data_IF_909797964402
#
_entry.id   IF_909797964402
#
_cell.length_a   1.000
_cell.length_b   1.000
_cell.length_c   1.000
_cell.angle_alpha   90.00
_cell.angle_beta   90.00
_cell.angle_gamma   90.00
#
_symmetry.space_group_name_H-M   'P 1'
#
loop_
_entity.id
_entity.type
_entity.pdbx_description
1 polymer ?
#
# COMPACT_ATOMS: atom_id res chain seq x y z
N UNK A 1 19.64 -40.13 21.55
CA UNK A 1 18.93 -39.19 20.74
C UNK A 1 17.98 -37.71 21.94
N UNK A 2 18.39 -38.00 23.26
CA UNK A 2 17.65 -36.98 24.17
C UNK A 2 17.77 -35.19 24.48
N UNK A 3 19.35 -35.93 24.22
CA UNK A 3 19.55 -34.22 24.70
C UNK A 3 19.65 -33.79 23.42
N UNK A 4 19.78 -34.00 22.27
CA UNK A 4 20.17 -33.08 21.00
C UNK A 4 18.60 -32.39 21.10
N UNK A 5 17.51 -33.01 21.41
CA UNK A 5 16.39 -32.98 21.13
C UNK A 5 15.46 -31.82 22.16
N UNK A 6 16.62 -32.01 23.52
CA UNK A 6 16.46 -30.99 24.90
C UNK A 6 16.89 -29.28 24.21
N UNK A 7 18.36 -29.64 23.81
CA UNK A 7 18.56 -28.26 23.38
C UNK A 7 17.94 -27.53 22.19
N UNK A 8 17.53 -28.51 21.27
CA UNK A 8 17.02 -27.76 20.34
C UNK A 8 15.72 -27.03 20.61
N UNK A 9 14.78 -27.84 21.89
CA UNK A 9 13.89 -27.09 22.08
C UNK A 9 14.11 -25.42 22.78
N UNK A 10 14.95 -26.10 23.75
CA UNK A 10 15.32 -24.42 24.41
C UNK A 10 15.76 -23.71 23.55
N UNK A 11 16.43 -23.78 22.73
CA UNK A 11 16.38 -22.69 21.63
C UNK A 11 15.42 -22.24 21.38
N UNK A 12 14.31 -23.10 20.32
CA UNK A 12 13.49 -22.54 20.55
C UNK A 12 12.50 -21.61 20.84
N UNK A 13 12.52 -22.01 22.09
CA UNK A 13 11.58 -21.40 23.47
C UNK A 13 11.99 -20.00 23.60
N UNK A 14 13.08 -19.93 23.63
CA UNK A 14 13.91 -18.47 23.69
C UNK A 14 13.66 -17.76 22.50
N UNK A 15 13.77 -18.16 21.22
CA UNK A 15 13.56 -17.72 19.84
C UNK A 15 12.29 -17.01 19.92
N UNK A 16 11.13 -17.84 20.37
CA UNK A 16 9.72 -17.57 20.19
C UNK A 16 9.29 -16.58 21.56
N UNK A 17 10.33 -16.40 22.77
CA UNK A 17 9.81 -15.26 23.64
C UNK A 17 10.88 -14.25 23.16
N UNK A 18 11.65 -13.92 22.16
CA UNK A 18 12.49 -13.03 21.81
C UNK A 18 11.57 -12.38 20.47
N UNK A 19 10.47 -13.57 19.36
CA UNK A 19 9.49 -13.14 18.79
C UNK A 19 8.04 -12.40 19.79
N UNK A 20 7.87 -13.14 20.36
CA UNK A 20 7.18 -12.62 21.07
C UNK A 20 7.47 -11.20 21.92
N UNK A 21 8.09 -10.65 22.61
CA UNK A 21 8.78 -9.58 23.50
C UNK A 21 8.81 -8.48 22.32
N UNK A 22 9.60 -9.05 20.63
CA UNK A 22 9.14 -8.14 19.53
C UNK A 22 8.14 -7.62 19.30
N UNK A 23 6.96 -8.32 19.18
CA UNK A 23 6.00 -8.47 19.10
C UNK A 23 5.02 -7.53 19.70
N UNK A 24 5.18 -7.65 20.85
CA UNK A 24 4.81 -6.73 22.02
C UNK A 24 5.06 -5.39 21.94
N UNK A 25 6.49 -4.94 21.53
CA UNK A 25 7.16 -4.04 21.82
C UNK A 25 6.70 -3.23 20.40
N UNK A 26 6.44 -3.39 19.16
CA UNK A 26 5.74 -3.02 17.89
C UNK A 26 4.45 -2.46 18.09
N UNK A 27 3.86 -4.14 18.51
CA UNK A 27 2.33 -3.68 18.74
C UNK A 27 1.81 -2.60 20.18
N UNK A 28 2.65 -2.92 21.08
CA UNK A 28 2.16 -1.92 22.13
C UNK A 28 1.69 -0.26 22.02
N UNK A 29 2.87 0.45 21.21
CA UNK A 29 2.25 1.61 20.68
C UNK A 29 0.94 2.04 20.05
N UNK A 30 1.20 1.18 19.32
CA UNK A 30 -0.72 0.87 18.44
C UNK A 30 -1.78 0.78 19.23
N UNK A 31 -1.84 -0.19 20.23
CA UNK A 31 -2.92 -0.83 21.00
C UNK A 31 -3.24 0.39 21.76
N UNK A 32 -2.03 1.00 22.31
CA UNK A 32 -2.39 2.45 23.13
C UNK A 32 -3.52 3.21 22.24
N UNK A 33 -3.62 3.31 21.23
CA UNK A 33 -4.55 4.18 20.50
C UNK A 33 -5.94 4.09 20.41
N UNK A 34 -6.45 2.72 20.07
CA UNK A 34 -7.75 2.40 20.90
C UNK A 34 -7.85 2.43 22.10
N UNK A 35 -6.93 1.96 22.79
CA UNK A 35 -7.46 1.88 24.63
C UNK A 35 -7.61 3.24 24.66
N UNK A 36 -7.25 4.46 24.76
CA UNK A 36 -6.94 5.73 25.53
C UNK A 36 -8.56 6.45 23.80
N UNK A 37 -8.87 5.79 22.76
CA UNK A 37 -9.68 6.20 22.43
C UNK A 37 -11.52 6.41 23.34
N UNK A 38 -11.11 4.97 23.78
CA UNK A 38 -12.17 4.71 24.91
C UNK A 38 -12.48 5.54 26.11
N UNK A 39 -10.79 6.21 26.77
CA UNK A 39 -11.01 6.52 28.22
C UNK A 39 -11.63 8.18 27.94
N UNK A 40 -12.25 8.04 28.98
CA UNK A 40 -13.28 9.34 29.58
C UNK A 40 -12.60 10.30 30.07
N UNK A 41 -11.28 10.82 29.18
CA UNK A 41 -10.73 12.42 29.32
C UNK A 41 -9.96 12.77 27.99
N UNK A 42 -9.49 13.82 27.95
CA UNK A 42 -8.69 14.74 27.11
C UNK A 42 -7.62 14.35 26.59
N UNK A 43 -6.90 13.86 28.23
CA UNK A 43 -5.50 13.67 27.84
C UNK A 43 -5.37 12.02 27.83
N UNK A 44 -4.71 11.41 26.77
CA UNK A 44 -4.29 10.13 26.34
C UNK A 44 -3.10 10.07 27.57
N UNK A 45 -3.38 9.80 28.45
CA UNK A 45 -2.33 9.24 29.59
C UNK A 45 -3.09 8.51 30.93
N UNK A 46 -1.94 7.56 31.92
CA UNK A 46 -2.33 6.93 32.25
C UNK A 46 -2.35 7.55 34.02
N UNK A 47 -3.39 6.88 34.79
CA UNK A 47 -4.31 6.36 34.86
C UNK A 47 -5.68 6.69 33.98
N UNK A 48 -6.21 5.67 33.56
CA UNK A 48 -7.59 5.05 32.81
C UNK A 48 -8.58 6.02 33.54
N UNK A 49 -9.50 7.45 33.52
CA UNK A 49 -10.66 8.02 34.09
C UNK A 49 -11.84 7.67 33.81
N UNK A 50 -12.16 6.07 33.12
CA UNK A 50 -12.97 6.10 33.00
C UNK A 50 -13.40 5.34 31.40
N UNK A 51 -14.37 4.92 30.99
CA UNK A 51 -14.89 4.36 30.08
C UNK A 51 -16.20 5.03 29.17
N UNK A 52 -16.09 5.53 27.89
CA UNK A 52 -16.90 6.71 27.20
C UNK A 52 -16.96 5.98 25.75
N UNK A 53 -17.83 6.10 25.48
CA UNK A 53 -18.23 6.56 23.74
C UNK A 53 -18.57 7.74 23.34
N UNK A 54 -18.63 9.04 24.97
CA UNK A 54 -18.90 10.19 23.84
C UNK A 54 -18.10 10.50 22.57
N UNK A 55 -16.76 10.72 22.45
CA UNK A 55 -15.87 11.31 21.31
C UNK A 55 -16.26 10.34 20.36
N UNK A 56 -16.82 9.33 20.21
CA UNK A 56 -17.37 9.16 18.90
C UNK A 56 -18.78 9.64 18.63
N UNK A 57 -19.21 9.35 19.60
CA UNK A 57 -21.07 10.69 19.34
C UNK A 57 -20.63 12.06 18.44
N UNK A 58 -19.77 12.32 19.46
CA UNK A 58 -19.27 13.48 19.36
C UNK A 58 -18.47 13.99 17.09
N UNK A 59 -17.25 12.86 16.87
CA UNK A 59 -16.94 12.53 15.91
C UNK A 59 -18.06 12.29 14.84
N UNK A 60 -19.52 11.53 15.30
CA UNK A 60 -20.61 11.59 14.46
C UNK A 60 -21.06 12.81 13.92
N UNK A 61 -21.99 13.58 14.89
CA UNK A 61 -22.40 14.48 15.23
C UNK A 61 -21.61 15.75 14.49
N UNK A 62 -20.36 15.76 14.25
CA UNK A 62 -19.94 16.83 13.82
C UNK A 62 -19.73 16.83 12.11
N UNK A 63 -20.53 17.58 11.25
CA UNK A 63 -20.67 17.72 10.18
C UNK A 63 -19.04 18.40 9.33
N UNK A 64 -18.26 18.59 10.05
CA UNK A 64 -16.85 19.16 9.23
C UNK A 64 -15.96 17.91 9.56
N UNK A 65 -16.06 17.06 10.29
CA UNK A 65 -15.07 16.10 11.03
C UNK A 65 -15.68 14.52 10.19
N UNK A 66 -17.23 14.46 9.61
CA UNK A 66 -17.29 13.54 8.86
C UNK A 66 -17.48 13.63 7.77
N UNK A 67 -16.95 14.89 7.15
CA UNK A 67 -16.92 15.44 5.79
C UNK A 67 -15.91 15.38 5.13
N UNK A 68 -14.84 15.71 6.15
CA UNK A 68 -13.39 15.46 5.83
C UNK A 68 -13.05 14.01 5.49
N UNK A 69 -13.59 12.83 6.77
CA UNK A 69 -12.94 12.03 6.50
C UNK A 69 -13.89 11.06 5.11
N UNK A 70 -15.64 11.40 4.84
CA UNK A 70 -15.55 11.03 3.75
C UNK A 70 -14.42 11.06 2.68
N UNK A 71 -14.33 12.83 2.77
CA UNK A 71 -13.45 13.42 1.44
C UNK A 71 -11.76 12.38 1.75
N UNK A 72 -11.32 12.17 2.72
CA UNK A 72 -9.99 11.39 2.83
C UNK A 72 -10.47 10.12 2.14
N UNK A 73 -11.70 9.40 2.39
CA UNK A 73 -11.62 8.09 1.75
C UNK A 73 -11.62 7.69 0.25
N UNK A 74 -12.87 9.05 0.01
CA UNK A 74 -12.96 9.12 -1.21
C UNK A 74 -11.29 9.46 -2.23
N UNK A 75 -10.53 10.19 -1.84
CA UNK A 75 -9.10 10.81 -2.33
C UNK A 75 -8.39 9.30 -2.25
N UNK A 76 -8.32 8.51 -1.26
CA UNK A 76 -7.41 7.85 -0.56
C UNK A 76 -7.76 6.18 -1.93
N UNK A 77 -9.26 5.73 -2.43
CA UNK A 77 -9.53 5.09 -2.56
C UNK A 77 -9.48 5.39 -4.42
N UNK A 78 -9.53 6.59 -5.21
CA UNK A 78 -9.24 7.15 -6.50
C UNK A 78 -7.96 6.93 -6.53
N UNK A 79 -7.29 7.32 -5.57
CA UNK A 79 -5.11 7.92 -5.90
C UNK A 79 -4.70 6.25 -5.84
N UNK A 80 -5.54 5.04 -4.74
CA UNK A 80 -5.00 3.99 -4.47
C UNK A 80 -5.62 2.88 -6.08
N UNK A 81 -6.59 3.02 -6.56
CA UNK A 81 -6.60 3.01 -7.86
C UNK A 81 -5.97 3.22 -8.99
N UNK A 82 -5.50 4.30 -9.44
CA UNK A 82 -4.81 5.01 -10.17
C UNK A 82 -3.32 4.84 -9.99
N UNK A 83 -3.28 4.89 -8.55
CA UNK A 83 -1.59 4.38 -8.32
C UNK A 83 -1.35 2.60 -9.15
N UNK A 84 -2.56 1.50 -8.73
CA UNK A 84 -2.62 -0.16 -8.93
C UNK A 84 -2.94 -0.28 -10.27
N UNK A 85 -3.47 0.72 -11.17
CA UNK A 85 -3.41 0.47 -12.61
C UNK A 85 -2.63 1.06 -13.05
N UNK A 86 -1.75 2.26 -13.07
CA UNK A 86 -0.57 2.23 -13.62
C UNK A 86 0.56 1.13 -13.00
N UNK A 87 0.54 0.76 -12.07
CA UNK A 87 1.57 -0.54 -11.58
C UNK A 87 1.27 -1.74 -11.99
N UNK A 88 0.25 -2.01 -12.24
CA UNK A 88 -0.29 -3.17 -13.48
C UNK A 88 0.41 -2.85 -14.71
N UNK A 89 0.52 -1.62 -15.57
CA UNK A 89 0.18 -1.45 -16.72
C UNK A 89 1.51 -1.33 -16.98
N UNK A 90 2.68 -0.36 -15.93
CA UNK A 90 4.23 0.28 -15.90
C UNK A 90 4.66 -1.31 -16.24
N UNK A 91 4.51 -2.34 -14.84
CA UNK A 91 4.90 -3.38 -14.54
C UNK A 91 4.78 -4.85 -15.60
N UNK A 92 3.52 -4.86 -16.26
CA UNK A 92 3.07 -5.33 -17.29
C UNK A 92 3.99 -5.36 -18.92
N UNK A 93 4.25 -4.20 -18.99
CA UNK A 93 5.18 -3.35 -20.16
C UNK A 93 6.43 -3.90 -20.18
N UNK A 94 7.06 -3.52 -18.50
CA UNK A 94 8.50 -3.50 -18.47
C UNK A 94 8.42 -4.99 -18.47
N UNK A 95 8.01 -5.98 -18.35
CA UNK A 95 8.22 -7.58 -18.12
C UNK A 95 8.22 -8.41 -19.83
N UNK A 96 6.82 -7.59 -20.42
CA UNK A 96 6.50 -8.40 -21.68
C UNK A 96 5.98 -7.20 -23.17
N UNK A 97 6.61 -5.89 -22.98
CA UNK A 97 6.58 -5.09 -23.76
C UNK A 97 8.11 -5.34 -23.84
N UNK A 98 8.27 -5.01 -25.61
CA UNK A 98 8.87 -5.28 -27.21
C UNK A 98 9.76 -3.77 -26.92
N UNK A 99 9.41 -2.30 -26.19
CA UNK A 99 10.08 -1.22 -26.24
C UNK A 99 11.10 -1.46 -25.31
N UNK A 100 11.68 -0.62 -25.48
CA UNK A 100 13.10 -0.14 -24.59
C UNK A 100 12.35 1.09 -23.70
N UNK A 101 11.56 1.99 -24.16
CA UNK A 101 10.89 2.77 -23.34
C UNK A 101 10.08 2.19 -22.51
N UNK A 102 9.31 0.97 -22.35
CA UNK A 102 9.06 0.06 -21.00
C UNK A 102 10.00 0.29 -20.04
N UNK A 103 10.74 0.08 -20.33
CA UNK A 103 12.27 -0.50 -18.96
C UNK A 103 12.53 1.09 -18.57
N UNK A 104 12.80 2.05 -19.10
CA UNK A 104 13.20 3.62 -18.84
C UNK A 104 11.99 4.30 -18.10
N UNK A 105 10.47 3.93 -18.75
CA UNK A 105 9.54 4.41 -17.89
C UNK A 105 9.33 3.86 -16.27
N UNK A 106 9.39 2.31 -16.15
CA UNK A 106 9.48 1.33 -14.87
C UNK A 106 10.67 1.82 -14.32
N UNK A 107 11.45 2.09 -15.02
CA UNK A 107 12.86 2.77 -13.57
C UNK A 107 12.43 4.19 -13.33
N UNK A 108 11.81 5.05 -14.04
CA UNK A 108 11.47 6.28 -13.46
C UNK A 108 10.31 6.33 -12.79
N UNK A 109 9.26 5.13 -13.15
CA UNK A 109 7.86 5.31 -11.82
C UNK A 109 8.35 4.96 -10.85
N UNK A 110 9.60 3.87 -10.75
CA UNK A 110 9.99 3.94 -9.40
C UNK A 110 11.10 4.57 -8.33
N UNK A 111 11.27 5.96 -9.47
CA UNK A 111 12.17 7.23 -8.45
C UNK A 111 11.62 7.83 -7.19
N UNK A 112 10.19 8.29 -7.27
CA UNK A 112 10.05 8.29 -6.31
C UNK A 112 10.29 8.11 -4.49
N UNK A 113 10.27 6.88 -4.96
CA UNK A 113 10.61 5.99 -3.17
C UNK A 113 12.09 6.49 -2.55
N UNK A 114 13.11 6.80 -3.80
CA UNK A 114 14.38 7.67 -3.19
C UNK A 114 13.83 8.74 -2.96
N UNK A 115 13.25 9.34 -2.77
CA UNK A 115 13.19 11.42 -2.81
C UNK A 115 12.32 11.32 -1.24
N UNK A 116 12.69 12.00 -0.30
CA UNK A 116 11.75 12.18 0.98
C UNK A 116 10.60 12.69 0.78
N UNK A 117 9.11 11.99 1.09
CA UNK A 117 8.03 12.49 0.89
C UNK A 117 7.65 14.17 0.24
N UNK A 118 8.14 14.63 1.89
CA UNK A 118 8.10 16.14 2.14
C UNK A 118 8.79 16.42 0.69
N UNK A 119 9.77 16.47 0.09
CA UNK A 119 10.20 17.22 -0.90
C UNK A 119 9.52 17.05 -2.29
N UNK A 120 8.81 15.84 -2.01
CA UNK A 120 8.00 15.59 -3.20
C UNK A 120 6.44 16.12 -3.25
N UNK A 121 6.16 16.55 -1.88
CA UNK A 121 5.25 17.28 -1.51
C UNK A 121 4.98 18.71 -2.01
N UNK A 122 6.35 19.17 -1.41
CA UNK A 122 6.57 20.40 -2.01
C UNK A 122 6.49 20.47 -3.60
N UNK A 123 7.50 19.67 -4.25
CA UNK A 123 7.88 19.74 -5.39
C UNK A 123 6.64 19.87 -6.12
N UNK A 124 5.54 18.87 -5.83
CA UNK A 124 4.39 18.91 -6.32
C UNK A 124 3.25 20.04 -6.53
N UNK A 125 3.38 20.56 -4.85
CA UNK A 125 2.52 22.13 -4.73
C UNK A 125 3.42 22.87 -5.65
N UNK A 126 4.66 23.11 -5.64
CA UNK A 126 4.97 24.48 -6.61
C UNK A 126 4.59 23.82 -8.00
N UNK A 127 4.95 22.76 -8.62
CA UNK A 127 4.18 22.03 -9.78
C UNK A 127 2.95 22.65 -10.29
N UNK A 128 2.18 22.18 -9.50
CA UNK A 128 0.20 22.19 -9.42
C UNK A 128 -0.26 23.82 -9.67
N UNK A 129 0.48 24.94 -8.83
CA UNK A 129 0.42 26.27 -8.79
C UNK A 129 1.50 26.72 -10.44
N UNK A 130 2.03 26.17 -10.94
CA UNK A 130 2.88 26.71 -11.79
C UNK A 130 1.92 26.52 -13.56
N UNK A 131 1.38 25.47 -12.95
CA UNK A 131 0.95 25.08 -14.60
C UNK A 131 -0.57 25.59 -14.38
N UNK A 132 -1.23 26.25 -13.23
CA UNK A 132 -2.62 26.85 -13.08
C UNK A 132 -3.18 25.93 -12.19
N UNK A 133 -3.37 24.61 -12.06
CA UNK A 133 -4.59 23.56 -11.41
C UNK A 133 -4.47 24.20 -10.06
N UNK A 134 -3.69 24.70 -9.18
CA UNK A 134 -3.57 25.16 -8.31
C UNK A 134 -4.13 24.24 -6.71
N UNK A 135 -3.71 24.70 -5.52
CA UNK A 135 -4.44 23.44 -4.50
C UNK A 135 -5.63 22.76 -4.79
N UNK A 136 -5.72 21.29 -5.34
CA UNK A 136 -7.34 20.85 -5.45
C UNK A 136 -7.16 19.85 -5.36
N UNK A 137 -8.44 19.12 -5.05
CA UNK A 137 -8.38 17.61 -4.84
C UNK A 137 -7.68 16.78 -5.83
N UNK A 138 -8.12 17.27 -7.08
CA UNK A 138 -7.27 16.57 -8.30
C UNK A 138 -5.68 16.58 -8.26
N UNK A 139 -5.08 17.92 -7.57
CA UNK A 139 -3.78 18.07 -7.35
C UNK A 139 -2.85 16.74 -6.13
N UNK A 140 -4.19 16.84 -5.16
CA UNK A 140 -3.86 16.12 -3.87
C UNK A 140 -3.83 14.35 -4.73
N UNK A 141 -5.09 13.91 -5.55
CA UNK A 141 -5.08 12.59 -5.94
C UNK A 141 -3.70 12.19 -6.53
N UNK A 142 -3.40 13.14 -7.81
CA UNK A 142 -1.87 13.15 -8.45
C UNK A 142 -0.85 12.93 -7.70
N UNK A 143 -1.03 13.74 -6.74
CA UNK A 143 0.18 13.15 -5.71
C UNK A 143 0.24 12.19 -5.05
N UNK A 144 -0.89 11.95 -4.45
CA UNK A 144 -1.23 10.21 -3.91
C UNK A 144 -0.55 8.93 -5.27
N UNK A 145 -0.91 9.13 -6.16
CA UNK A 145 -1.05 8.48 -7.26
C UNK A 145 0.61 8.16 -7.44
N UNK A 146 1.43 9.62 -7.11
CA UNK A 146 2.75 9.24 -7.28
C UNK A 146 3.91 9.23 -6.30
N UNK A 147 3.47 9.36 -5.51
CA UNK A 147 3.98 8.57 -3.76
C UNK A 147 3.98 6.89 -3.93
N UNK A 148 2.59 6.53 -4.44
CA UNK A 148 2.28 5.52 -3.86
C UNK A 148 2.71 4.39 -4.97
N UNK A 149 2.61 5.20 -6.69
CA UNK A 149 3.13 4.25 -7.74
C UNK A 149 4.26 3.62 -7.64
N UNK A 150 5.42 3.84 -7.23
CA UNK A 150 6.57 2.60 -7.02
C UNK A 150 6.61 1.32 -6.16
N UNK A 151 5.43 1.39 -4.98
CA UNK A 151 5.12 0.38 -4.64
C UNK A 151 4.36 -0.76 -5.16
N UNK A 152 3.58 -0.05 -6.02
CA UNK A 152 2.17 -0.85 -6.82
C UNK A 152 3.31 -1.12 -7.95
N UNK A 153 3.90 -0.96 -8.87
CA UNK A 153 4.80 -1.09 -9.48
C UNK A 153 6.07 -2.46 -9.02
N UNK A 154 6.72 -2.22 -7.82
CA UNK A 154 7.34 -3.43 -7.04
C UNK A 154 6.22 -4.46 -6.83
N UNK A 155 5.29 -4.23 -6.62
CA UNK A 155 4.39 -5.65 -5.78
C UNK A 155 4.08 -6.50 -7.49
N UNK A 156 3.44 -5.45 -8.47
CA UNK A 156 2.75 -5.72 -9.52
C UNK A 156 3.94 -7.07 -10.50
N UNK A 157 4.99 -6.22 -10.79
CA UNK A 157 6.48 -6.52 -11.07
C UNK A 157 6.69 -7.70 -10.71
N UNK A 158 6.81 -7.99 -9.28
CA UNK A 158 7.12 -9.24 -8.40
C UNK A 158 6.22 -10.20 -8.70
N UNK A 159 5.17 -10.09 -9.06
CA UNK A 159 3.80 -10.94 -9.16
C UNK A 159 3.79 -11.49 -10.79
N UNK A 160 3.93 -10.35 -11.84
CA UNK A 160 4.15 -11.07 -12.93
C UNK A 160 5.14 -12.04 -13.42
N UNK A 161 6.33 -11.25 -12.63
CA UNK A 161 7.78 -12.63 -12.67
C UNK A 161 7.73 -13.65 -12.19
N UNK A 162 6.77 -13.79 -11.07
CA UNK A 162 6.40 -14.97 -10.59
C UNK A 162 5.58 -16.21 -11.39
N UNK A 163 4.87 -15.47 -11.72
CA UNK A 163 4.13 -16.59 -12.90
C UNK A 163 5.23 -17.19 -14.15
N UNK A 164 5.05 -18.69 -13.85
CA UNK A 164 5.65 -19.08 -15.42
C UNK A 164 5.45 -18.59 -16.45
N UNK A 165 6.45 -18.26 -17.29
CA UNK A 165 6.55 -17.58 -18.54
C UNK A 165 5.70 -18.99 -19.90
N UNK A 166 5.93 -20.22 -19.55
CA UNK A 166 5.06 -21.15 -20.09
C UNK A 166 3.44 -20.78 -20.05
N UNK A 167 3.20 -20.51 -19.06
CA UNK A 167 1.61 -19.88 -19.24
C UNK A 167 1.28 -19.18 -20.25
N UNK A 168 2.12 -18.17 -20.12
CA UNK A 168 1.86 -16.70 -21.08
C UNK A 168 1.97 -17.33 -22.87
N UNK A 169 2.89 -18.58 -22.74
CA UNK A 169 3.37 -19.12 -23.90
C UNK A 169 2.51 -20.12 -24.86
N UNK A 170 2.09 -21.06 -23.70
CA UNK A 170 0.76 -21.65 -24.32
C UNK A 170 -0.71 -20.52 -24.64
N UNK A 171 -1.10 -19.78 -23.93
CA UNK A 171 -1.68 -18.52 -24.71
C UNK A 171 -1.73 -18.20 -26.00
N UNK A 172 -0.09 -17.67 -26.15
CA UNK A 172 -0.13 -17.12 -27.23
C UNK A 172 -0.42 -18.44 -28.75
N UNK A 173 0.21 -19.68 -28.06
CA UNK A 173 0.32 -20.68 -28.92
C UNK A 173 -1.24 -21.36 -29.57
N UNK A 174 -1.98 -20.89 -28.94
CA UNK A 174 -3.42 -21.22 -28.90
C UNK A 174 -4.31 -20.16 -29.74
N UNK A 175 -3.38 -19.27 -30.31
CA UNK A 175 -4.00 -18.24 -30.66
C UNK A 175 -4.37 -16.89 -29.77
N UNK A 176 -4.37 -16.84 -28.70
CA UNK A 176 -4.78 -15.29 -28.22
C UNK A 176 -3.40 -14.25 -28.45
N UNK A 177 -4.00 -13.24 -28.45
CA UNK A 177 -3.50 -11.53 -28.69
C UNK A 177 -2.89 -11.16 -27.12
N UNK A 178 -1.84 -10.68 -27.55
CA UNK A 178 -1.30 -10.01 -25.98
C UNK A 178 -2.22 -9.88 -25.24
N UNK A 179 -3.27 -8.81 -25.65
CA UNK A 179 -4.04 -8.25 -24.72
C UNK A 179 -5.30 -9.60 -24.50
N UNK A 180 -5.13 -10.14 -25.29
CA UNK A 180 -6.36 -11.49 -24.59
C UNK A 180 -5.60 -12.19 -23.50
N UNK A 181 -4.28 -12.63 -23.71
CA UNK A 181 -3.49 -13.27 -22.80
C UNK A 181 -3.37 -12.29 -21.33
N UNK A 182 -3.04 -11.24 -21.54
CA UNK A 182 -3.02 -9.83 -20.46
C UNK A 182 -4.42 -10.31 -19.46
N UNK A 183 -5.72 -10.06 -20.35
CA UNK A 183 -6.93 -9.74 -19.65
C UNK A 183 -7.32 -11.27 -19.44
N UNK A 184 -7.35 -12.34 -19.68
CA UNK A 184 -7.89 -13.65 -19.59
C UNK A 184 -7.07 -14.04 -18.80
N UNK A 185 -5.78 -14.79 -18.83
CA UNK A 185 -4.97 -15.25 -17.99
C UNK A 185 -4.42 -14.32 -17.16
N UNK A 186 -3.50 -13.18 -17.56
CA UNK A 186 -1.94 -12.77 -17.15
C UNK A 186 -3.12 -11.60 -15.35
N UNK A 187 -4.07 -11.28 -15.59
CA UNK A 187 -4.08 -10.25 -14.70
C UNK A 187 -5.18 -10.89 -13.87
N UNK A 188 -6.37 -12.43 -14.08
CA UNK A 188 -7.19 -12.79 -13.12
C UNK A 188 -5.75 -13.56 -12.25
N UNK A 189 -4.92 -14.40 -12.82
CA UNK A 189 -3.68 -15.02 -12.31
C UNK A 189 -3.06 -14.25 -10.70
N UNK A 190 -3.17 -12.74 -11.08
CA UNK A 190 -2.46 -11.42 -10.61
C UNK A 190 -3.20 -10.87 -9.65
N UNK A 191 -4.45 -11.29 -9.47
CA UNK A 191 -5.83 -10.86 -8.95
C UNK A 191 -5.28 -10.61 -7.28
N UNK A 192 -4.29 -11.58 -6.16
CA UNK A 192 -4.33 -11.25 -5.05
C UNK A 192 -3.07 -10.15 -4.92
N UNK A 193 -2.67 -10.06 -6.08
CA UNK A 193 -1.28 -9.29 -6.13
C UNK A 193 -1.62 -7.81 -6.14
N UNK A 194 -3.22 -7.81 -7.19
CA UNK A 194 -3.90 -6.41 -7.02
C UNK A 194 -4.44 -5.83 -6.15
N UNK A 195 -4.79 -6.48 -5.29
CA UNK A 195 -5.41 -6.19 -4.17
C UNK A 195 -4.62 -5.23 -3.03
N UNK A 196 -3.37 -6.29 -3.22
CA UNK A 196 -2.40 -5.90 -2.04
C UNK A 196 -1.91 -5.08 -2.55
N UNK A 197 -1.32 -4.67 -3.68
CA UNK A 197 -0.76 -2.88 -4.54
C UNK A 197 -1.99 -2.21 -3.91
N UNK A 198 -2.99 -2.48 -4.03
CA UNK A 198 -4.29 -1.79 -4.01
C UNK A 198 -4.39 -0.96 -2.16
N UNK A 199 -4.01 -2.15 -2.07
CA UNK A 199 -4.26 -1.80 -0.03
C UNK A 199 -3.11 -1.08 0.87
N UNK A 200 -1.90 -1.12 -0.11
CA UNK A 200 -0.40 -0.82 -0.07
C UNK A 200 -0.68 0.98 -0.27
N UNK A 201 -1.70 0.77 -1.37
CA UNK A 201 -1.24 2.20 -2.19
C UNK A 201 -2.72 3.07 -1.17
N UNK A 202 -3.41 2.55 -0.22
CA UNK A 202 -4.35 3.02 0.20
C UNK A 202 -4.14 3.99 1.66
#
# INVERSE_FOLDING_TARGET
MSAARKEANAGGRWLGLYVLAYLVFLYLPILLIPLFSFNDSIQAAFPLQGFTLGWYETLYGNPALSGALANSLVIGVVAASGATLCGITVSYMDLYGRSPLAATISAIARLPILIPGVIVGISLLILVNLIGLGPSRVAIVLGHILVALPTTVVVMRSRFAAIPKTIREAALDLGASDWTTFRRVMLPLSLPAVLSAFMLAF
#
